data_IF_715004737501
#
_entry.id   IF_715004737501
#
_cell.length_a   1.000
_cell.length_b   1.000
_cell.length_c   1.000
_cell.angle_alpha   90.00
_cell.angle_beta   90.00
_cell.angle_gamma   90.00
#
_symmetry.space_group_name_H-M   'P 1'
#
loop_
_entity.id
_entity.type
_entity.pdbx_description
1 polymer ?
#
# COMPACT_ATOMS: atom_id res chain seq x y z
N UNK A 1 6.14 22.65 0.89
CA UNK A 1 4.38 22.67 0.55
C UNK A 1 4.24 21.54 0.39
N UNK A 2 2.71 21.08 0.66
CA UNK A 2 2.52 19.76 0.59
C UNK A 2 2.41 19.17 -0.88
N UNK A 3 2.06 20.11 -1.42
CA UNK A 3 1.80 19.78 -3.03
C UNK A 3 3.04 19.19 -3.86
N UNK A 4 4.33 19.35 -3.05
CA UNK A 4 5.22 19.38 -3.72
C UNK A 4 5.91 17.46 -3.21
N UNK A 5 5.02 17.26 -2.42
CA UNK A 5 5.02 15.56 -2.43
C UNK A 5 4.87 14.63 -3.77
N UNK A 6 3.91 15.29 -4.22
CA UNK A 6 3.17 14.64 -5.44
C UNK A 6 3.71 15.34 -6.81
N UNK A 7 4.41 16.30 -6.73
CA UNK A 7 4.98 16.85 -8.33
C UNK A 7 5.67 15.57 -9.07
N UNK A 8 6.16 15.43 -8.20
CA UNK A 8 7.45 14.10 -9.08
C UNK A 8 7.11 12.91 -8.17
N UNK A 9 5.59 12.77 -8.06
CA UNK A 9 5.44 11.50 -7.74
C UNK A 9 5.49 10.02 -8.80
N UNK A 10 6.38 8.83 -8.32
CA UNK A 10 6.23 8.20 -9.30
C UNK A 10 5.65 6.39 -8.49
N UNK A 11 5.18 5.72 -9.19
CA UNK A 11 4.52 4.43 -8.56
C UNK A 11 6.31 3.77 -8.08
N UNK A 12 6.38 3.46 -6.57
CA UNK A 12 6.89 2.70 -6.42
C UNK A 12 7.33 1.21 -6.60
N UNK A 13 8.34 0.83 -6.18
CA UNK A 13 8.68 -0.69 -7.00
C UNK A 13 8.44 -1.40 -5.79
N UNK A 14 7.98 -2.31 -5.78
CA UNK A 14 7.50 -3.20 -4.51
C UNK A 14 7.39 -4.50 -5.08
N UNK A 15 8.07 -5.08 -4.23
CA UNK A 15 9.02 -6.72 -3.87
C UNK A 15 8.00 -7.08 -2.97
N UNK A 16 7.48 -8.47 -2.80
CA UNK A 16 6.76 -8.95 -2.59
C UNK A 16 7.47 -9.24 -0.54
N UNK A 17 7.19 -8.77 0.20
CA UNK A 17 7.58 -9.11 1.46
C UNK A 17 8.48 -8.17 1.95
N UNK A 18 8.85 -7.32 1.18
CA UNK A 18 10.33 -6.50 1.46
C UNK A 18 9.55 -4.80 1.58
N UNK A 19 10.21 -4.15 2.59
CA UNK A 19 10.37 -2.75 2.40
C UNK A 19 10.37 -2.22 1.23
N UNK A 20 9.37 -1.18 0.65
CA UNK A 20 9.26 -0.09 -0.05
C UNK A 20 10.41 0.81 0.14
N UNK A 21 10.55 1.62 -0.79
CA UNK A 21 11.68 2.74 -0.26
C UNK A 21 10.76 3.47 0.39
N UNK A 22 9.88 3.83 1.07
CA UNK A 22 8.81 4.33 1.93
C UNK A 22 8.80 3.43 3.19
N UNK A 23 9.39 2.41 3.03
CA UNK A 23 8.97 1.74 4.53
C UNK A 23 7.93 0.72 4.65
N UNK A 24 6.77 0.66 3.48
CA UNK A 24 5.77 -0.07 3.82
C UNK A 24 5.72 -1.67 2.92
N UNK A 25 5.20 -2.36 3.12
CA UNK A 25 5.74 -3.71 2.36
C UNK A 25 3.83 -4.12 2.21
N UNK A 26 4.17 -5.17 1.28
CA UNK A 26 3.45 -5.36 0.24
C UNK A 26 3.40 -7.35 0.24
N UNK A 27 2.43 -7.83 0.95
CA UNK A 27 2.43 -9.39 0.55
C UNK A 27 1.65 -9.53 -0.55
N UNK A 28 1.77 -10.53 -1.62
CA UNK A 28 1.08 -10.48 -2.92
C UNK A 28 0.69 -9.65 -3.49
N UNK A 29 1.80 -9.15 -4.12
CA UNK A 29 1.60 -7.86 -4.55
C UNK A 29 1.00 -7.98 -5.82
N UNK A 30 0.87 -9.08 -6.49
CA UNK A 30 0.00 -9.47 -7.56
C UNK A 30 -1.40 -9.15 -7.42
N UNK A 31 -1.96 -9.09 -6.45
CA UNK A 31 -3.05 -8.71 -6.11
C UNK A 31 -4.08 -7.27 -5.79
N UNK A 32 -2.39 -6.28 -5.77
CA UNK A 32 -2.55 -4.89 -5.68
C UNK A 32 -2.28 -3.97 -6.31
N UNK A 33 -3.72 -3.06 -6.55
CA UNK A 33 -3.86 -2.19 -7.32
C UNK A 33 -3.70 -0.88 -6.75
N UNK A 34 -2.37 -0.43 -7.57
CA UNK A 34 -2.41 1.10 -6.37
C UNK A 34 -2.13 2.40 -7.50
N UNK A 35 -3.53 2.77 -7.09
CA UNK A 35 -3.35 4.49 -7.99
C UNK A 35 -2.33 5.23 -8.08
N UNK A 36 -2.42 6.56 -8.53
CA UNK A 36 -1.58 7.62 -8.75
C UNK A 36 -1.43 8.76 -7.42
N UNK A 37 -0.29 8.44 -7.16
CA UNK A 37 -0.05 10.08 -6.03
C UNK A 37 -0.98 9.37 -4.54
N UNK A 38 -0.38 8.05 -4.53
CA UNK A 38 -1.30 7.85 -3.37
C UNK A 38 -0.16 8.10 -2.29
N UNK A 39 -0.28 7.82 -0.82
CA UNK A 39 0.54 8.33 -0.12
C UNK A 39 0.95 7.55 1.44
N UNK A 40 1.54 6.07 1.27
CA UNK A 40 1.30 5.32 2.37
C UNK A 40 2.28 5.36 3.37
N UNK A 41 1.98 5.91 4.50
CA UNK A 41 2.77 5.91 5.85
C UNK A 41 3.77 5.22 6.16
N UNK A 42 4.96 5.16 6.73
CA UNK A 42 5.75 3.97 6.62
C UNK A 42 5.08 2.88 7.84
N UNK A 43 5.67 1.89 7.84
CA UNK A 43 5.91 0.73 8.36
C UNK A 43 4.17 0.17 8.19
N UNK A 44 3.89 0.44 6.90
CA UNK A 44 2.54 -0.21 6.74
C UNK A 44 2.53 -1.44 6.08
N UNK A 45 1.80 -2.27 6.19
CA UNK A 45 1.67 -3.66 6.27
C UNK A 45 0.24 -4.07 4.87
N UNK A 46 0.44 -4.37 4.01
CA UNK A 46 -0.89 -4.67 2.88
C UNK A 46 -0.49 -6.14 2.65
N UNK A 47 -1.59 -6.71 2.49
CA UNK A 47 -1.85 -8.46 2.39
C UNK A 47 -2.64 -7.92 1.44
N UNK A 48 -1.98 -8.47 -0.37
CA UNK A 48 -3.52 -8.48 -0.94
C UNK A 48 -3.70 -9.59 -1.95
N UNK A 49 -3.53 -10.42 -1.14
CA UNK A 49 -3.96 -11.99 -1.01
C UNK A 49 -5.05 -12.17 -1.89
N UNK A 50 -6.59 -11.58 -1.98
CA UNK A 50 -7.74 -11.89 -2.23
C UNK A 50 -7.96 -10.22 -3.11
N UNK A 51 -6.77 -9.32 -3.15
CA UNK A 51 -7.14 -8.23 -3.85
C UNK A 51 -7.38 -7.04 -3.14
N UNK A 52 -6.61 -5.82 -3.10
CA UNK A 52 -6.99 -4.32 -2.93
C UNK A 52 -6.47 -3.76 -3.88
N UNK A 53 -7.63 -2.71 -3.83
CA UNK A 53 -7.07 -1.15 -4.68
C UNK A 53 -7.02 -0.42 -3.96
N UNK A 54 -6.44 0.54 -4.22
CA UNK A 54 -6.07 2.02 -3.19
C UNK A 54 -5.81 2.55 -4.36
N UNK A 55 -7.24 4.07 -4.39
CA UNK A 55 -7.35 4.69 -5.55
C UNK A 55 -6.63 5.60 -5.02
N UNK A 56 -6.68 6.70 -6.41
CA UNK A 56 -5.58 7.64 -6.58
C UNK A 56 -5.83 8.40 -5.90
N UNK A 57 -5.06 9.42 -5.24
CA UNK A 57 -4.90 10.23 -4.11
C UNK A 57 -5.46 9.59 -2.94
N UNK A 58 -5.38 8.94 -2.79
CA UNK A 58 -5.73 7.63 -0.89
C UNK A 58 -4.71 8.15 -0.41
N UNK A 59 -4.57 8.88 1.25
CA UNK A 59 -3.37 8.70 1.93
C UNK A 59 -3.81 7.52 2.88
N UNK A 60 -2.95 6.84 3.32
CA UNK A 60 -2.87 6.04 4.26
C UNK A 60 -1.96 6.28 5.32
N UNK A 61 -2.13 6.27 6.96
CA UNK A 61 -1.29 6.80 7.49
C UNK A 61 -0.11 5.48 8.27
N UNK A 62 0.78 5.93 9.21
CA UNK A 62 1.71 4.94 8.75
C UNK A 62 1.15 3.95 10.35
N UNK A 63 1.94 2.93 10.15
CA UNK A 63 1.60 1.45 10.84
C UNK A 63 0.11 1.01 10.76
N UNK A 64 -0.22 0.96 9.71
CA UNK A 64 -1.94 0.77 8.99
C UNK A 64 -1.09 -1.05 8.75
N UNK A 65 -2.35 -1.34 9.06
CA UNK A 65 -2.51 -2.92 8.35
C UNK A 65 -3.75 -3.55 7.42
N UNK A 66 -3.51 -3.64 6.30
CA UNK A 66 -4.41 -4.01 5.29
C UNK A 66 -4.61 -5.35 5.16
N UNK A 67 -5.75 -6.07 5.48
CA UNK A 67 -5.39 -7.39 5.11
C UNK A 67 -7.28 -7.84 3.99
N UNK A 68 -6.68 -8.28 2.87
CA UNK A 68 -7.68 -8.80 1.93
C UNK A 68 -8.23 -10.26 2.15
N UNK A 69 -8.08 -11.07 3.17
CA UNK A 69 -8.48 -12.27 3.05
C UNK A 69 -9.64 -12.63 3.78
N UNK A 70 -10.18 -13.00 3.14
CA UNK A 70 -11.82 -13.45 3.01
C UNK A 70 -12.20 -14.27 4.56
N UNK A 71 -11.54 -14.77 4.69
CA UNK A 71 -11.60 -15.75 6.07
C UNK A 71 -11.53 -15.32 7.55
N UNK A 72 -11.51 -14.53 7.63
CA UNK A 72 -11.21 -14.08 9.15
C UNK A 72 -11.86 -14.24 10.26
N UNK A 73 -13.25 -14.70 9.55
CA UNK A 73 -14.09 -15.13 10.89
C UNK A 73 -13.92 -16.40 11.26
N UNK A 74 -13.64 -17.25 11.23
CA UNK A 74 -13.86 -17.97 11.49
C UNK A 74 -13.54 -18.20 12.86
N UNK A 75 -13.44 -18.44 12.94
CA UNK A 75 -12.51 -18.56 13.74
C UNK A 75 -13.16 -18.99 14.09
#
# INVERSE_FOLDING_TARGET
MREDRFANWTQPEIEDGRPTKYNWVVQNKSGLRLGHRTDIGAFSYINAKAGVTIEDEVQIGSHCSIYSVSTIDER
#
